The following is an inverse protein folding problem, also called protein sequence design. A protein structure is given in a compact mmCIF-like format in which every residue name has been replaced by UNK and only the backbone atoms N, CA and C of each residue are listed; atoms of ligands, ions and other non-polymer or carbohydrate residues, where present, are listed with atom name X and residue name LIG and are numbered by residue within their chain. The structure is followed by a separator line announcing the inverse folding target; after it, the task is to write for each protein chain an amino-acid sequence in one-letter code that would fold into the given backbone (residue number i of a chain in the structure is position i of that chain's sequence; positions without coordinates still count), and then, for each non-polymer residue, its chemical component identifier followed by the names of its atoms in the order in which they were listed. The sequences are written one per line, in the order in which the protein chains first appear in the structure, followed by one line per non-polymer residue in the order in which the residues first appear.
data_IF_555956983441
#
_entry.id   IF_555956983441
#
_cell.length_a   1.000
_cell.length_b   1.000
_cell.length_c   1.000
_cell.angle_alpha   90.00
_cell.angle_beta   90.00
_cell.angle_gamma   90.00
#
_symmetry.space_group_name_H-M   'P 1'
#
loop_
_entity.id
_entity.type
_entity.pdbx_description
1 polymer ?
#
# COMPACT_ATOMS: atom_id res chain seq x y z
N UNK A 1 5.92 8.28 -7.93
CA UNK A 1 4.26 8.96 -8.27
C UNK A 1 3.69 8.61 -9.38
N UNK A 2 3.73 7.45 -10.31
CA UNK A 2 2.91 6.88 -10.85
C UNK A 2 1.31 6.03 -9.99
N UNK A 3 1.37 5.63 -8.74
CA UNK A 3 0.54 5.18 -8.04
C UNK A 3 -0.51 5.75 -7.52
N UNK A 4 -0.22 7.15 -7.06
CA UNK A 4 -0.55 8.09 -6.98
C UNK A 4 -1.83 8.40 -6.83
N UNK A 5 -2.18 8.15 -8.18
CA UNK A 5 -3.34 8.87 -8.64
C UNK A 5 -4.73 8.07 -8.25
N UNK A 6 -4.22 6.58 -7.87
CA UNK A 6 -5.02 5.71 -7.57
C UNK A 6 -6.23 6.95 -5.95
N UNK A 7 -4.95 6.81 -5.76
CA UNK A 7 -6.09 7.64 -4.03
C UNK A 7 -6.49 9.47 -4.86
N UNK A 8 -5.89 10.01 -5.99
CA UNK A 8 -6.14 11.70 -5.96
C UNK A 8 -7.58 11.31 -7.20
N UNK A 9 -7.74 10.56 -7.46
CA UNK A 9 -8.69 10.19 -8.46
C UNK A 9 -9.76 9.18 -7.69
N UNK A 10 -9.55 8.44 -6.90
CA UNK A 10 -10.55 8.11 -5.83
C UNK A 10 -11.46 9.20 -5.05
N UNK A 11 -10.74 9.39 -4.91
CA UNK A 11 -10.72 10.79 -3.73
C UNK A 11 -11.95 11.85 -4.25
N UNK A 12 -11.89 12.30 -5.91
CA UNK A 12 -12.43 13.27 -6.72
C UNK A 12 -13.97 12.13 -6.77
N UNK A 13 -13.83 11.32 -7.39
CA UNK A 13 -15.02 10.74 -8.16
C UNK A 13 -15.61 10.17 -7.12
N UNK A 14 -15.29 9.92 -5.84
CA UNK A 14 -16.26 9.42 -4.77
C UNK A 14 -16.51 10.91 -3.99
N UNK A 15 -16.21 11.85 -3.91
CA UNK A 15 -16.87 13.22 -3.54
C UNK A 15 -17.62 13.40 -4.90
N UNK A 16 -17.54 13.10 -6.03
CA UNK A 16 -18.99 13.88 -7.24
C UNK A 16 -20.04 12.80 -6.34
N UNK A 17 -19.78 11.24 -6.37
CA UNK A 17 -20.52 10.44 -7.01
C UNK A 17 -21.71 10.81 -5.06
N UNK A 18 -20.75 10.65 -3.86
CA UNK A 18 -21.51 11.08 -2.49
C UNK A 18 -22.25 12.51 -2.67
N UNK A 19 -22.06 14.14 -3.25
CA UNK A 19 -22.57 14.64 -3.47
C UNK A 19 -23.77 14.48 -4.13
N UNK A 20 -23.74 13.96 -5.36
CA UNK A 20 -24.89 13.34 -5.77
C UNK A 20 -26.04 12.59 -5.41
N UNK A 21 -25.90 12.37 -4.28
CA UNK A 21 -26.48 10.91 -3.62
C UNK A 21 -26.66 9.79 -4.32
N UNK A 22 -25.57 9.41 -5.13
CA UNK A 22 -25.92 8.23 -6.25
C UNK A 22 -24.83 6.77 -5.33
N UNK A 23 -26.20 6.27 -4.78
CA UNK A 23 -25.18 5.06 -4.21
C UNK A 23 -24.58 3.69 -4.95
N UNK A 24 -24.97 3.90 -6.41
CA UNK A 24 -24.20 3.05 -7.34
C UNK A 24 -22.87 3.53 -7.75
N UNK A 25 -23.32 4.56 -8.07
CA UNK A 25 -21.70 5.35 -8.86
C UNK A 25 -20.69 5.80 -7.30
N UNK A 26 -21.10 5.67 -6.15
CA UNK A 26 -20.47 5.45 -5.40
C UNK A 26 -19.67 4.59 -4.50
N UNK A 27 -20.49 3.39 -4.84
CA UNK A 27 -19.79 1.86 -4.87
C UNK A 27 -19.14 1.76 -5.56
N UNK A 28 -19.50 1.73 -7.20
CA UNK A 28 -18.13 1.71 -8.40
C UNK A 28 -16.90 2.42 -8.37
N UNK A 29 -17.12 3.63 -7.48
CA UNK A 29 -16.02 4.75 -6.94
C UNK A 29 -14.83 4.02 -5.82
N UNK A 30 -15.57 2.65 -4.96
CA UNK A 30 -14.34 2.22 -4.91
C UNK A 30 -14.21 0.61 -5.43
N UNK A 31 -15.02 0.19 -5.70
CA UNK A 31 -14.88 -1.13 -6.19
C UNK A 31 -13.77 -1.31 -7.42
N UNK A 32 -13.92 -0.17 -8.14
CA UNK A 32 -13.33 -0.43 -9.43
C UNK A 32 -11.65 0.25 -9.23
N UNK A 33 -11.02 1.05 -8.51
CA UNK A 33 -10.45 1.59 -8.03
C UNK A 33 -9.48 0.33 -7.49
N UNK A 34 -10.38 -0.58 -6.39
CA UNK A 34 -9.74 -1.09 -5.39
C UNK A 34 -9.24 -2.71 -6.47
N UNK A 35 -10.19 -2.80 -7.47
CA UNK A 35 -9.90 -4.36 -8.21
C UNK A 35 -8.38 -4.03 -8.61
N UNK A 36 -8.29 -2.90 -9.18
CA UNK A 36 -7.14 -2.08 -10.13
C UNK A 36 -5.89 -2.32 -9.21
N UNK A 37 -6.15 -1.58 -7.77
CA UNK A 37 -5.34 -1.51 -6.94
C UNK A 37 -4.46 -3.21 -6.69
N UNK A 38 -5.35 -4.55 -6.40
CA UNK A 38 -4.80 -5.61 -6.57
C UNK A 38 -4.52 -6.22 -7.48
N UNK A 39 -5.01 -6.19 -8.36
CA UNK A 39 -4.47 -6.47 -9.72
C UNK A 39 -2.82 -6.04 -10.06
N UNK A 40 -2.53 -5.14 -9.74
CA UNK A 40 -1.53 -4.37 -9.83
C UNK A 40 -0.68 -4.76 -9.11
N UNK A 41 -0.97 -4.87 -7.46
CA UNK A 41 -0.04 -5.28 -6.66
C UNK A 41 0.07 -6.63 -6.94
N UNK A 42 -0.88 -7.86 -7.40
CA UNK A 42 -0.59 -9.06 -7.68
C UNK A 42 0.22 -9.27 -8.82
N UNK A 43 0.55 -8.08 -9.80
CA UNK A 43 1.19 -8.14 -10.99
C UNK A 43 2.85 -7.81 -10.02
N UNK A 44 2.74 -6.50 -9.10
CA UNK A 44 4.71 -6.57 -8.63
C UNK A 44 4.85 -7.48 -7.90
N UNK A 45 4.14 -8.48 -7.24
CA UNK A 45 4.29 -9.62 -6.21
C UNK A 45 5.16 -11.29 -7.59
N UNK A 46 4.31 -10.90 -8.80
CA UNK A 46 4.52 -11.85 -9.77
C UNK A 46 6.11 -11.17 -10.47
N UNK A 47 6.31 -9.93 -10.39
CA UNK A 47 7.19 -9.66 -11.16
C UNK A 47 8.37 -8.65 -10.41
N UNK A 48 8.04 -9.60 -8.84
CA UNK A 48 9.02 -9.06 -7.85
C UNK A 48 10.37 -9.78 -8.62
N UNK A 49 11.07 -10.61 -8.85
CA UNK A 49 12.28 -11.01 -8.51
C UNK A 49 13.04 -10.08 -10.14
N UNK A 50 12.75 -10.26 -11.03
CA UNK A 50 13.35 -8.76 -12.23
C UNK A 50 13.31 -7.91 -11.55
N UNK A 51 12.33 -7.34 -10.88
CA UNK A 51 12.50 -6.12 -10.83
C UNK A 51 12.98 -5.64 -9.25
N UNK A 52 13.26 -6.66 -8.38
CA UNK A 52 14.63 -6.44 -7.38
C UNK A 52 16.18 -6.58 -8.17
N UNK A 53 16.02 -7.38 -8.80
CA UNK A 53 17.25 -7.73 -9.64
C UNK A 53 17.79 -6.34 -10.01
N UNK A 54 16.76 -5.40 -10.93
CA UNK A 54 16.81 -4.54 -11.87
C UNK A 54 17.63 -3.50 -10.59
N UNK A 55 16.83 -2.91 -9.83
CA UNK A 55 16.72 -2.64 -8.24
C UNK A 55 18.11 -2.38 -8.31
N UNK A 56 18.45 -3.47 -7.69
CA UNK A 56 19.89 -3.95 -6.91
C UNK A 56 21.06 -3.66 -7.93
N UNK A 57 21.29 -3.69 -9.32
CA UNK A 57 21.65 -3.65 -10.15
C UNK A 57 21.94 -2.00 -10.52
N UNK A 58 21.24 -1.40 -10.54
CA UNK A 58 21.70 0.40 -10.25
C UNK A 58 21.70 0.78 -9.46
N UNK A 59 21.22 0.09 -7.94
CA UNK A 59 21.84 0.92 -6.59
C UNK A 59 23.11 0.53 -6.62
N UNK A 60 23.64 -0.37 -7.23
CA UNK A 60 25.34 -0.76 -6.63
C UNK A 60 25.54 -1.11 -5.16
N UNK A 61 26.42 -1.33 -4.70
CA UNK A 61 26.88 -0.94 -3.10
C UNK A 61 27.77 -2.75 -2.92
N UNK A 62 28.30 -2.66 -1.82
CA UNK A 62 29.05 -3.83 -1.26
C UNK A 62 27.76 -5.39 -0.92
N UNK A 63 28.54 -6.53 -1.44
CA UNK A 63 27.81 -7.58 -1.46
C UNK A 63 27.03 -7.65 0.05
N UNK A 64 27.94 -7.54 0.91
CA UNK A 64 26.69 -7.55 2.19
C UNK A 64 25.44 -6.36 2.49
N UNK A 65 25.53 -5.19 1.55
CA UNK A 65 24.49 -4.39 1.94
C UNK A 65 23.43 -5.03 0.95
N UNK A 66 24.06 -4.92 -0.25
CA UNK A 66 22.90 -5.86 -1.67
C UNK A 66 22.32 -6.94 -0.75
N UNK A 67 22.98 -8.06 -0.45
CA UNK A 67 22.02 -9.23 0.65
C UNK A 67 20.87 -9.06 1.63
N UNK A 68 20.86 -8.02 2.43
CA UNK A 68 20.41 -7.28 3.34
C UNK A 68 18.81 -6.75 2.21
N UNK A 69 19.68 -5.74 1.06
CA UNK A 69 18.80 -4.99 0.68
C UNK A 69 17.54 -6.10 -0.52
N UNK A 70 18.40 -7.45 -0.62
CA UNK A 70 17.23 -8.32 -1.72
C UNK A 70 16.73 -8.99 -0.32
N UNK A 71 16.57 -9.49 0.88
CA UNK A 71 16.15 -10.08 1.79
C UNK A 71 14.61 -9.15 2.04
N UNK A 72 15.17 -7.51 2.54
CA UNK A 72 14.26 -6.78 2.78
C UNK A 72 12.86 -6.05 1.53
N UNK A 73 13.66 -6.21 0.66
CA UNK A 73 12.54 -6.24 -0.78
C UNK A 73 11.86 -7.98 -1.13
N UNK A 74 12.22 -8.32 -0.88
CA UNK A 74 11.22 -9.58 -1.23
C UNK A 74 10.19 -9.81 0.01
N UNK A 75 10.82 -9.08 1.17
CA UNK A 75 9.58 -9.24 2.22
C UNK A 75 8.45 -7.80 2.10
N UNK A 76 9.20 -6.90 1.71
CA UNK A 76 8.24 -5.92 1.29
C UNK A 76 7.06 -5.60 0.33
N UNK A 77 7.56 -6.52 -0.79
CA UNK A 77 6.80 -6.30 -1.95
C UNK A 77 5.50 -7.04 -1.93
N UNK A 78 5.67 -8.21 -0.82
CA UNK A 78 4.64 -8.82 -0.89
C UNK A 78 3.54 -7.71 0.03
N UNK A 79 3.98 -6.42 0.63
CA UNK A 79 2.68 -5.98 1.24
C UNK A 79 2.49 -5.03 0.13
N UNK A 80 2.28 -4.87 -1.46
CA UNK A 80 2.34 -4.48 -2.10
C UNK A 80 0.37 -4.07 -2.76
N UNK A 81 0.28 -5.34 -2.87
CA UNK A 81 -1.19 -4.97 -2.38
C UNK A 81 -2.14 -4.75 -1.89
N UNK A 82 -1.82 -4.81 -0.37
CA UNK A 82 -2.07 -4.12 0.97
C UNK A 82 -2.19 -2.69 0.65
N UNK A 83 -0.69 -2.43 0.42
CA UNK A 83 -0.57 -0.97 0.00
C UNK A 83 -1.20 -0.57 -0.44
N UNK A 84 -1.71 -0.99 -2.05
CA UNK A 84 -2.18 -0.13 -2.81
C UNK A 84 -3.55 0.25 -2.62
N UNK A 85 -4.28 -0.64 -1.94
CA UNK A 85 -5.61 -1.40 -1.34
C UNK A 85 -5.60 0.32 -0.48
N UNK A 86 -4.57 -0.11 0.06
CA UNK A 86 -4.56 1.43 1.50
C UNK A 86 -5.03 2.65 0.82
N UNK A 87 -4.35 2.88 -0.13
CA UNK A 87 -4.30 3.79 -0.68
C UNK A 87 -5.92 4.30 -1.26
N UNK A 88 -6.74 3.66 -2.23
CA UNK A 88 -7.68 3.62 -2.63
C UNK A 88 -8.74 3.91 -1.51
N UNK A 89 -8.69 2.85 -0.07
CA UNK A 89 -9.42 2.72 0.89
C UNK A 89 -9.62 4.60 1.33
N UNK A 90 -8.06 5.10 1.41
CA UNK A 90 -8.16 6.63 2.07
C UNK A 90 -8.79 7.26 1.42
N UNK A 91 -8.03 6.96 -0.15
CA UNK A 91 -8.92 8.33 -1.09
C UNK A 91 -10.65 7.92 -1.21
N UNK A 92 -10.96 7.07 -0.57
CA UNK A 92 -12.71 7.24 -1.10
C UNK A 92 -13.36 7.33 0.62
N UNK A 93 -12.64 7.24 1.66
CA UNK A 93 -12.80 8.22 2.84
C UNK A 93 -12.87 9.41 3.14
N UNK A 94 -11.68 9.95 2.55
CA UNK A 94 -11.74 11.34 2.31
C UNK A 94 -12.82 11.73 1.29
N UNK A 95 -12.74 11.26 0.04
CA UNK A 95 -13.93 11.30 -0.43
C UNK A 95 -15.54 11.46 -0.20
N UNK A 96 -15.68 11.17 0.56
CA UNK A 96 -17.09 10.62 1.60
C UNK A 96 -16.91 11.76 2.76
N UNK A 97 -16.09 12.62 2.94
CA UNK A 97 -16.16 13.70 4.08
C UNK A 97 -15.52 12.93 5.48
N UNK A 98 -15.15 11.76 5.66
CA UNK A 98 -15.13 11.11 6.68
C UNK A 98 -13.33 11.09 7.06
N UNK A 99 -13.15 12.38 7.35
CA UNK A 99 -11.46 12.74 7.63
C UNK A 99 -11.46 11.88 8.92
N UNK A 100 -12.02 11.45 9.72
CA UNK A 100 -11.64 10.46 11.44
C UNK A 100 -11.59 8.96 10.75
N UNK A 101 -12.17 8.41 9.99
CA UNK A 101 -11.63 6.87 9.57
C UNK A 101 -9.93 7.11 9.08
N UNK A 102 -9.73 7.44 7.93
CA UNK A 102 -7.99 7.46 7.83
C UNK A 102 -6.99 8.17 8.80
N UNK A 103 -7.10 9.03 10.06
CA UNK A 103 -6.71 9.10 11.15
C UNK A 103 -6.30 7.83 12.03
N UNK A 104 -7.66 7.08 12.71
CA UNK A 104 -7.70 5.69 12.84
C UNK A 104 -6.87 4.62 12.16
N UNK A 105 -7.07 4.58 11.34
CA UNK A 105 -6.35 3.78 10.13
C UNK A 105 -4.77 3.88 10.48
N UNK A 106 -4.27 5.28 10.41
CA UNK A 106 -2.81 5.56 10.53
C UNK A 106 -2.60 5.29 11.71
N UNK A 107 -3.27 5.70 12.99
CA UNK A 107 -2.56 5.31 13.98
C UNK A 107 -2.40 3.92 14.35
N UNK A 108 -3.81 3.30 14.45
CA UNK A 108 -3.88 1.96 14.34
C UNK A 108 -2.79 1.20 13.88
N UNK A 109 -2.65 1.30 12.29
CA UNK A 109 -1.73 0.60 11.27
C UNK A 109 -0.15 0.79 12.23
N UNK A 110 0.41 2.32 12.05
CA UNK A 110 1.69 2.16 13.20
C UNK A 110 1.74 1.66 14.48
N UNK A 111 0.81 1.92 15.32
CA UNK A 111 0.96 1.22 16.53
C UNK A 111 0.74 -0.57 16.37
N UNK A 112 0.40 -1.17 15.57
CA UNK A 112 0.90 -2.17 14.97
C UNK A 112 2.26 -2.37 14.49
N UNK A 113 2.49 -1.72 13.63
CA UNK A 113 4.08 -1.74 13.21
C UNK A 113 4.62 -1.95 14.55
N UNK A 114 4.70 -1.28 15.32
CA UNK A 114 5.18 -0.67 16.42
C UNK A 114 5.49 -2.30 17.14
N UNK A 115 4.17 -2.57 17.59
CA UNK A 115 4.25 -3.71 18.56
C UNK A 115 4.73 -4.82 18.20
N UNK A 116 4.79 -5.31 16.58
CA UNK A 116 5.22 -5.54 15.81
C UNK A 116 5.87 -6.42 15.94
N UNK A 117 6.96 -4.90 15.35
CA UNK A 117 8.33 -4.96 15.36
C UNK A 117 9.29 -5.14 16.98
N UNK A 118 8.73 -4.44 17.65
CA UNK A 118 8.87 -5.14 19.64
C UNK A 118 9.11 -6.74 19.81
N UNK A 119 7.95 -7.16 19.15
CA UNK A 119 7.42 -8.31 19.30
C UNK A 119 8.45 -9.32 18.55
N UNK A 120 8.49 -9.46 17.27
CA UNK A 120 9.50 -10.08 16.56
C UNK A 120 11.07 -9.91 16.77
N UNK A 121 11.25 -8.92 16.66
CA UNK A 121 12.38 -8.24 16.95
C UNK A 121 13.22 -9.10 18.71
N UNK A 122 12.31 -8.36 19.55
CA UNK A 122 13.31 -8.38 21.32
C UNK A 122 12.62 -9.81 21.33
N UNK A 123 11.33 -10.15 21.19
CA UNK A 123 10.60 -11.71 21.41
C UNK A 123 10.68 -12.72 21.05
N UNK A 124 10.61 -12.58 19.39
CA UNK A 124 11.47 -13.82 18.69
C UNK A 124 12.83 -13.74 18.33
N UNK A 125 13.40 -13.09 18.68
CA UNK A 125 14.90 -12.82 17.87
C UNK A 125 15.19 -12.62 16.30
N UNK A 126 14.05 -12.35 16.07
CA UNK A 126 14.39 -12.37 14.52
C UNK A 126 15.09 -10.57 14.09
N UNK A 127 16.21 -10.86 14.28
CA UNK A 127 17.21 -9.83 13.80
C UNK A 127 17.51 -10.60 12.01
N UNK A 128 16.47 -9.75 11.37
CA UNK A 128 16.87 -10.28 10.21
C UNK A 128 17.70 -9.11 9.50
#
# INVERSE_FOLDING_TARGET
MLLLFLRMSTTGLTAQAWGAKDPQRLARALVQPLALALGAGVLIILLRLPLIDLALHIVGGSEAVLEQARRFLEIRWLSAPASLANLVLLGWLLGVQYARAPVILLVVGNLLNIVLDLWLVMGLRMNV
#
